data_IF_421505765497
#
_entry.id   IF_421505765497
#
_cell.length_a   1.000
_cell.length_b   1.000
_cell.length_c   1.000
_cell.angle_alpha   90.00
_cell.angle_beta   90.00
_cell.angle_gamma   90.00
#
_symmetry.space_group_name_H-M   'P 1'
#
loop_
_entity.id
_entity.type
_entity.pdbx_description
1 polymer ?
#
# COMPACT_ATOMS: atom_id res chain seq x y z
N UNK A 1 -43.83 -57.10 69.72
CA UNK A 1 -42.85 -55.92 69.84
C UNK A 1 -41.81 -55.46 68.78
N UNK A 2 -41.53 -54.42 68.59
CA UNK A 2 -40.07 -53.43 68.03
C UNK A 2 -38.86 -54.05 68.19
N UNK A 3 -38.29 -54.57 67.11
CA UNK A 3 -36.33 -54.56 66.94
C UNK A 3 -35.89 -53.45 67.05
N UNK A 4 -35.07 -53.53 67.90
CA UNK A 4 -33.87 -52.24 68.46
C UNK A 4 -32.55 -52.79 67.59
N UNK A 5 -32.57 -51.63 66.40
CA UNK A 5 -31.60 -51.83 65.64
C UNK A 5 -30.31 -50.68 65.72
N UNK A 6 -29.71 -50.34 65.94
CA UNK A 6 -28.92 -49.44 66.02
C UNK A 6 -27.80 -48.98 65.35
N UNK A 7 -28.05 -48.26 64.53
CA UNK A 7 -26.94 -47.21 63.39
C UNK A 7 -26.60 -46.12 64.27
N UNK A 8 -25.18 -45.95 64.41
CA UNK A 8 -24.38 -45.24 64.13
C UNK A 8 -24.15 -44.98 63.27
N UNK A 9 -24.37 -43.09 63.04
CA UNK A 9 -23.89 -42.36 62.18
C UNK A 9 -22.49 -41.47 62.82
N UNK A 10 -21.57 -41.86 61.85
CA UNK A 10 -20.02 -41.01 61.78
C UNK A 10 -20.80 -39.87 60.74
N UNK A 11 -20.78 -38.75 61.20
CA UNK A 11 -20.86 -37.70 59.79
C UNK A 11 -19.11 -37.34 59.52
N UNK A 12 -19.54 -38.23 58.04
CA UNK A 12 -18.36 -37.63 57.06
C UNK A 12 -18.56 -36.68 55.91
N UNK A 13 -17.57 -35.60 56.13
CA UNK A 13 -17.59 -33.97 55.39
C UNK A 13 -17.58 -34.68 54.10
N UNK A 14 -18.48 -34.98 53.08
CA UNK A 14 -17.92 -35.45 51.66
C UNK A 14 -18.08 -33.83 50.87
N UNK A 15 -16.45 -34.27 50.53
CA UNK A 15 -15.89 -32.65 49.58
C UNK A 15 -16.43 -33.44 48.50
N UNK A 16 -17.93 -33.00 47.40
CA UNK A 16 -17.75 -32.47 46.59
C UNK A 16 -16.86 -31.66 45.26
N UNK A 17 -15.70 -32.63 44.91
CA UNK A 17 -14.76 -31.90 43.96
C UNK A 17 -15.32 -32.05 42.92
N UNK A 18 -16.16 -30.63 42.38
CA UNK A 18 -16.60 -30.50 41.04
C UNK A 18 -15.90 -30.33 40.41
N UNK A 19 -15.05 -31.31 39.22
CA UNK A 19 -14.51 -31.07 38.24
C UNK A 19 -14.82 -29.98 37.24
N UNK A 20 -14.48 -28.76 37.39
CA UNK A 20 -14.48 -27.62 36.39
C UNK A 20 -13.27 -27.58 35.31
N UNK A 21 -14.21 -27.94 34.22
CA UNK A 21 -13.46 -27.87 32.85
C UNK A 21 -13.66 -26.56 32.91
N UNK A 22 -11.67 -26.39 32.90
CA UNK A 22 -11.30 -24.98 32.45
C UNK A 22 -11.68 -25.32 31.27
N UNK A 23 -12.54 -24.43 30.82
CA UNK A 23 -12.91 -23.81 29.38
C UNK A 23 -11.63 -22.96 28.73
N UNK A 24 -10.43 -23.62 28.01
CA UNK A 24 -9.36 -22.90 27.95
C UNK A 24 -9.92 -21.38 27.22
N UNK A 25 -9.76 -20.38 28.19
CA UNK A 25 -9.52 -19.34 27.90
C UNK A 25 -8.37 -18.90 26.21
N UNK A 26 -9.49 -18.68 25.18
CA UNK A 26 -8.60 -17.47 24.14
C UNK A 26 -8.40 -16.77 24.78
N UNK A 27 -6.38 -16.80 24.91
CA UNK A 27 -5.66 -15.51 25.35
C UNK A 27 -6.63 -14.33 23.98
N UNK A 28 -7.14 -13.36 25.06
CA UNK A 28 -6.60 -12.48 23.71
C UNK A 28 -5.88 -12.31 23.07
N UNK A 29 -6.47 -11.87 22.03
CA UNK A 29 -5.64 -11.54 20.61
C UNK A 29 -4.43 -10.63 20.83
N UNK A 30 -3.01 -10.03 21.19
CA UNK A 30 -2.12 -9.48 21.53
C UNK A 30 -2.98 -8.33 20.46
N UNK A 31 -3.48 -6.91 20.97
CA UNK A 31 -3.76 -5.70 20.63
C UNK A 31 -3.20 -5.34 19.85
N UNK A 32 -1.48 -5.46 19.93
CA UNK A 32 -0.92 -4.99 18.62
C UNK A 32 -0.03 -5.82 17.51
N UNK A 33 -1.42 -6.46 17.41
CA UNK A 33 -0.64 -7.63 16.13
C UNK A 33 -2.21 -7.54 15.33
N UNK A 34 -1.78 -7.69 13.87
CA UNK A 34 -2.22 -7.57 13.30
C UNK A 34 -2.77 -8.71 11.83
N UNK A 35 -3.55 -9.09 11.50
CA UNK A 35 -3.51 -10.82 10.98
C UNK A 35 -4.81 -10.23 10.21
N UNK A 36 -4.03 -10.16 8.64
CA UNK A 36 -4.40 -10.63 7.63
C UNK A 36 -4.81 -12.16 7.16
N UNK A 37 -5.58 -12.57 6.71
CA UNK A 37 -5.70 -13.72 6.47
C UNK A 37 -6.59 -13.91 5.06
N UNK A 38 -5.53 -14.79 4.02
CA UNK A 38 -6.13 -15.36 2.98
C UNK A 38 -6.81 -16.75 3.01
N UNK A 39 -7.97 -16.45 2.70
CA UNK A 39 -8.79 -17.66 2.83
C UNK A 39 -9.24 -18.56 1.73
N UNK A 40 -8.84 -18.15 0.50
CA UNK A 40 -8.97 -18.35 -1.18
C UNK A 40 -10.73 -18.35 -1.10
N UNK A 41 -11.52 -17.88 -0.62
CA UNK A 41 -13.28 -18.14 -0.31
C UNK A 41 -13.59 -17.74 -1.56
N UNK A 42 -12.83 -16.20 -2.04
CA UNK A 42 -13.17 -15.76 -3.52
C UNK A 42 -12.81 -16.25 -4.61
N UNK A 43 -11.73 -17.03 -4.36
CA UNK A 43 -10.73 -17.84 -5.60
C UNK A 43 -11.72 -18.86 -6.79
N UNK A 44 -11.58 -18.75 -7.47
CA UNK A 44 -12.04 -19.45 -8.33
C UNK A 44 -11.08 -20.60 -9.71
N UNK A 45 -10.78 -21.96 -9.64
CA UNK A 45 -9.69 -22.53 -10.81
C UNK A 45 -10.22 -23.76 -10.78
N UNK A 46 -10.48 -24.54 -11.40
CA UNK A 46 -10.69 -25.74 -11.60
C UNK A 46 -10.06 -26.77 -12.41
N UNK A 47 -9.05 -26.09 -13.03
CA UNK A 47 -7.92 -27.01 -13.60
C UNK A 47 -6.84 -26.82 -12.56
N UNK A 48 -5.42 -28.02 -13.26
CA UNK A 48 -4.19 -27.79 -12.33
C UNK A 48 -3.48 -26.99 -13.42
N UNK A 49 -3.64 -26.69 -14.71
CA UNK A 49 -2.97 -25.88 -15.63
C UNK A 49 -2.19 -24.24 -14.88
N UNK A 50 -1.18 -23.77 -14.99
CA UNK A 50 -1.26 -22.64 -14.63
C UNK A 50 -1.43 -21.36 -14.98
N UNK A 51 -2.84 -20.51 -13.90
CA UNK A 51 -3.21 -19.56 -14.54
C UNK A 51 -3.53 -18.48 -13.09
N UNK A 52 -3.59 -17.37 -12.87
CA UNK A 52 -4.05 -16.75 -12.00
C UNK A 52 -5.42 -16.74 -11.28
N UNK A 53 -5.40 -16.48 -10.00
CA UNK A 53 -7.14 -16.77 -9.42
C UNK A 53 -6.74 -15.38 -8.28
N UNK A 54 -8.15 -14.40 -7.79
CA UNK A 54 -8.13 -13.75 -7.12
C UNK A 54 -8.68 -14.05 -5.86
N UNK A 55 -7.71 -13.82 -5.15
CA UNK A 55 -7.62 -14.24 -3.55
C UNK A 55 -8.22 -12.95 -2.87
N UNK A 56 -8.45 -12.92 -1.71
CA UNK A 56 -9.18 -11.82 -0.62
C UNK A 56 -8.01 -10.65 -0.40
N UNK A 57 -6.55 -10.96 -0.31
CA UNK A 57 -5.49 -10.11 -0.40
C UNK A 57 -4.84 -9.92 -1.62
N UNK A 58 -5.40 -10.25 -3.04
CA UNK A 58 -4.52 -9.87 -4.36
C UNK A 58 -4.23 -11.19 -5.04
N UNK A 59 -3.62 -11.26 -5.89
CA UNK A 59 -4.02 -12.24 -6.89
C UNK A 59 -2.76 -13.34 -7.01
N UNK A 60 -3.30 -14.34 -6.88
CA UNK A 60 -2.05 -15.59 -6.40
C UNK A 60 -2.13 -15.90 -7.97
N UNK A 61 -0.77 -16.73 -8.11
CA UNK A 61 -0.72 -17.63 -9.71
C UNK A 61 -0.51 -19.14 -9.12
N UNK A 62 -1.61 -19.99 -9.44
CA UNK A 62 -1.41 -21.45 -9.30
C UNK A 62 -0.92 -22.51 -10.44
N UNK A 63 0.15 -23.38 -10.24
CA UNK A 63 0.95 -23.94 -11.01
C UNK A 63 0.66 -25.46 -10.36
N UNK A 64 0.25 -26.40 -10.80
CA UNK A 64 -0.06 -28.13 -10.69
C UNK A 64 -1.07 -27.63 -9.22
N UNK A 65 -2.00 -26.69 -9.55
CA UNK A 65 -2.61 -26.45 -8.30
C UNK A 65 -4.39 -25.91 -8.87
N UNK A 66 -4.81 -25.61 -8.46
CA UNK A 66 -6.48 -25.36 -7.92
C UNK A 66 -7.05 -25.39 -6.84
N UNK A 67 -8.53 -24.91 -7.39
CA UNK A 67 -9.03 -24.46 -5.69
C UNK A 67 -9.91 -25.56 -5.94
N UNK A 68 -10.05 -26.31 -4.49
CA UNK A 68 -10.55 -27.36 -3.90
C UNK A 68 -11.86 -27.03 -3.79
N UNK A 69 -12.73 -28.18 -4.30
CA UNK A 69 -14.40 -28.04 -3.22
C UNK A 69 -14.69 -29.11 -2.96
N UNK A 70 -13.77 -30.10 -3.34
CA UNK A 70 -14.68 -31.16 -2.92
C UNK A 70 -14.56 -31.73 -1.65
N UNK A 71 -15.50 -33.11 -1.25
CA UNK A 71 -15.55 -33.41 0.22
C UNK A 71 -14.24 -34.15 0.46
N UNK A 72 -12.94 -34.13 -0.66
CA UNK A 72 -11.93 -35.06 0.08
C UNK A 72 -10.79 -33.50 0.33
N UNK A 73 -10.90 -32.44 -0.40
CA UNK A 73 -10.63 -31.44 0.25
C UNK A 73 -10.57 -30.76 1.57
N UNK A 74 -9.68 -30.77 2.34
CA UNK A 74 -9.60 -30.31 3.48
C UNK A 74 -9.78 -28.54 4.10
N UNK A 75 -10.55 -28.02 4.78
CA UNK A 75 -10.72 -26.76 4.20
C UNK A 75 -11.25 -26.37 5.45
N UNK A 76 -11.63 -24.84 5.31
CA UNK A 76 -12.45 -24.07 6.70
C UNK A 76 -13.39 -22.91 5.59
N UNK A 77 -14.83 -23.76 5.65
CA UNK A 77 -15.54 -22.70 4.86
C UNK A 77 -15.66 -23.64 3.40
N UNK A 78 -15.28 -23.40 2.19
CA UNK A 78 -16.26 -23.67 0.68
C UNK A 78 -15.22 -24.11 -0.07
N UNK A 79 -14.09 -23.59 -0.03
CA UNK A 79 -12.71 -23.34 -0.61
C UNK A 79 -11.16 -23.57 0.20
N UNK A 80 -10.03 -24.70 -0.34
CA UNK A 80 -8.85 -24.50 -0.09
C UNK A 80 -8.44 -24.82 -1.45
N UNK A 81 -6.70 -23.98 -1.83
CA UNK A 81 -5.79 -25.03 -2.74
C UNK A 81 -5.70 -26.26 -2.18
N UNK A 82 -5.61 -26.93 -3.78
CA UNK A 82 -4.98 -28.30 -3.67
C UNK A 82 -3.92 -28.13 -4.75
N UNK A 83 -2.55 -28.61 -4.18
CA UNK A 83 -1.11 -28.52 -5.08
C UNK A 83 -1.03 -30.40 -5.23
N UNK A 84 -0.79 -30.79 -6.94
CA UNK A 84 -0.35 -31.80 -6.83
C UNK A 84 1.21 -31.95 -7.36
N UNK A 85 2.21 -32.66 -7.32
CA UNK A 85 3.53 -33.15 -7.94
C UNK A 85 4.13 -32.12 -7.86
N UNK A 86 5.02 -31.34 -8.33
CA UNK A 86 5.92 -30.59 -7.69
C UNK A 86 5.18 -28.77 -7.92
N UNK A 87 4.09 -28.78 -7.65
CA UNK A 87 2.92 -27.47 -7.62
C UNK A 87 3.44 -26.35 -7.20
N UNK A 88 3.22 -24.90 -7.24
CA UNK A 88 3.42 -24.24 -6.19
C UNK A 88 2.35 -23.39 -6.11
N UNK A 89 2.31 -22.29 -5.41
CA UNK A 89 1.19 -20.78 -5.59
C UNK A 89 2.49 -20.07 -5.05
N UNK A 90 1.92 -18.80 -5.98
CA UNK A 90 2.89 -17.49 -5.58
C UNK A 90 1.97 -16.30 -5.24
N UNK A 91 2.32 -15.89 -4.47
CA UNK A 91 1.55 -14.27 -4.29
C UNK A 91 2.20 -13.20 -5.18
N UNK A 92 1.31 -12.88 -5.98
CA UNK A 92 1.60 -11.52 -7.29
C UNK A 92 1.43 -10.46 -5.95
N UNK A 93 1.24 -10.41 -4.55
CA UNK A 93 1.28 -8.92 -3.93
C UNK A 93 2.41 -8.87 -3.00
N UNK A 94 2.76 -7.63 -2.15
CA UNK A 94 3.55 -7.59 -1.55
C UNK A 94 3.10 -7.45 -0.27
N UNK A 95 3.68 -7.98 0.86
CA UNK A 95 2.94 -7.74 2.35
C UNK A 95 4.46 -7.82 3.18
N UNK A 96 4.11 -6.79 4.41
CA UNK A 96 4.89 -6.53 5.60
C UNK A 96 4.60 -7.47 6.95
N UNK A 97 5.26 -8.58 7.09
CA UNK A 97 4.66 -9.06 8.26
C UNK A 97 6.43 -9.49 9.05
N UNK A 98 6.03 -10.24 9.85
CA UNK A 98 6.82 -10.93 11.13
C UNK A 98 6.61 -12.19 11.34
N UNK A 99 5.06 -13.33 11.09
CA UNK A 99 5.37 -14.22 11.67
C UNK A 99 4.47 -14.93 9.79
N UNK A 100 4.22 -16.04 9.44
CA UNK A 100 3.15 -16.26 8.72
C UNK A 100 2.76 -18.32 9.11
N UNK A 101 1.46 -17.85 9.32
CA UNK A 101 0.57 -19.19 9.40
C UNK A 101 0.27 -19.55 8.70
N UNK A 102 0.15 -21.08 8.04
CA UNK A 102 -0.63 -21.60 7.28
C UNK A 102 -1.01 -23.13 7.46
N UNK A 103 -2.74 -23.26 7.32
CA UNK A 103 -2.98 -24.58 7.76
C UNK A 103 -2.91 -25.38 6.12
N UNK A 104 -2.61 -26.37 6.82
CA UNK A 104 -2.25 -27.75 5.58
C UNK A 104 -2.86 -29.08 6.23
N UNK A 105 -3.54 -29.87 5.31
CA UNK A 105 -3.52 -31.37 5.03
C UNK A 105 -3.54 -32.06 3.66
N UNK A 106 -3.48 -33.33 4.06
CA UNK A 106 -3.76 -34.65 2.93
C UNK A 106 -5.11 -33.89 2.22
N UNK A 107 -5.41 -34.23 1.07
CA UNK A 107 -5.79 -34.27 0.24
C UNK A 107 -6.61 -35.43 0.58
N UNK A 108 -7.90 -35.74 0.69
CA UNK A 108 -8.78 -37.37 1.04
C UNK A 108 -7.77 -38.28 1.92
N UNK A 109 -7.39 -39.28 1.68
CA UNK A 109 -6.10 -40.31 2.04
C UNK A 109 -4.93 -40.22 1.06
N UNK A 110 -4.28 -39.42 0.77
CA UNK A 110 -3.37 -39.20 -0.43
C UNK A 110 -1.90 -39.94 0.66
N UNK A 111 -0.96 -40.07 0.08
CA UNK A 111 0.32 -40.18 0.62
C UNK A 111 0.61 -38.93 1.69
N UNK A 112 1.37 -39.02 2.48
CA UNK A 112 1.81 -38.24 2.79
C UNK A 112 2.93 -37.59 2.00
N UNK A 113 2.45 -35.54 2.23
CA UNK A 113 3.09 -34.73 1.32
C UNK A 113 4.30 -33.59 1.75
N UNK A 114 5.38 -33.48 1.28
CA UNK A 114 6.56 -32.56 1.39
C UNK A 114 6.36 -30.77 0.94
N UNK A 115 6.77 -30.29 1.69
CA UNK A 115 6.44 -28.93 1.15
C UNK A 115 7.19 -28.04 1.67
N UNK A 116 7.58 -26.87 1.31
CA UNK A 116 8.61 -25.53 1.39
C UNK A 116 7.43 -24.02 1.29
N UNK A 117 7.96 -23.25 2.32
CA UNK A 117 7.97 -21.81 1.86
C UNK A 117 9.03 -21.25 1.37
N UNK A 118 9.08 -20.52 0.83
CA UNK A 118 9.65 -19.37 0.04
C UNK A 118 9.83 -18.02 0.07
N UNK A 119 10.62 -17.61 -0.07
CA UNK A 119 9.99 -15.92 -0.05
C UNK A 119 10.97 -15.47 -0.90
N UNK A 120 10.32 -13.84 -1.10
CA UNK A 120 11.16 -13.05 -1.85
C UNK A 120 10.86 -11.47 -1.14
N UNK A 121 12.21 -10.30 -1.45
CA UNK A 121 12.00 -9.00 -0.93
C UNK A 121 12.39 -8.49 -2.30
N UNK A 122 12.20 -9.18 -3.79
CA UNK A 122 12.74 -7.85 -4.59
C UNK A 122 11.23 -8.25 -5.61
N UNK A 123 10.41 -8.25 -5.10
CA UNK A 123 9.45 -8.46 -6.25
C UNK A 123 9.31 -10.01 -7.10
N UNK A 124 9.59 -11.29 -5.97
CA UNK A 124 10.13 -12.59 -7.19
C UNK A 124 11.18 -12.78 -8.09
N UNK A 125 11.66 -11.76 -8.27
CA UNK A 125 13.51 -11.50 -8.55
C UNK A 125 14.13 -12.84 -8.50
N UNK A 126 14.61 -13.01 -6.91
CA UNK A 126 14.74 -13.76 -6.09
C UNK A 126 14.02 -14.42 -5.20
N UNK A 127 14.38 -16.21 -4.61
CA UNK A 127 13.42 -16.77 -3.96
C UNK A 127 14.42 -17.53 -2.87
N UNK A 128 14.48 -17.28 -1.93
CA UNK A 128 15.05 -18.03 -0.81
C UNK A 128 13.88 -18.91 0.14
N UNK A 129 14.54 -19.98 0.60
CA UNK A 129 13.51 -21.15 1.41
C UNK A 129 13.70 -20.61 2.43
N UNK A 130 12.30 -20.38 3.47
CA UNK A 130 12.13 -19.62 4.90
C UNK A 130 11.53 -20.76 5.81
N UNK A 131 12.84 -20.81 6.54
CA UNK A 131 12.45 -22.02 7.48
C UNK A 131 12.49 -23.85 7.24
N UNK A 132 12.22 -24.55 8.08
CA UNK A 132 12.05 -25.79 7.58
C UNK A 132 11.09 -26.79 6.49
N UNK A 133 11.75 -27.32 6.02
CA UNK A 133 10.63 -28.13 5.25
C UNK A 133 9.57 -29.13 5.80
N UNK A 134 8.21 -28.78 5.58
CA UNK A 134 6.96 -28.87 6.49
C UNK A 134 6.66 -30.48 5.59
N UNK A 135 6.30 -31.93 6.31
CA UNK A 135 6.16 -32.87 6.29
C UNK A 135 4.61 -32.94 6.72
N UNK A 136 3.85 -33.55 6.07
CA UNK A 136 2.01 -33.58 6.26
C UNK A 136 1.86 -34.50 5.70
N UNK A 137 1.17 -35.25 7.71
CA UNK A 137 1.08 -36.82 7.18
C UNK A 137 -0.62 -36.73 7.42
N UNK A 138 -1.66 -35.30 7.98
CA UNK A 138 -2.81 -35.18 9.02
C UNK A 138 -3.72 -35.44 7.08
N UNK A 139 -4.75 -36.01 7.38
CA UNK A 139 -5.79 -35.60 7.30
C UNK A 139 -7.19 -34.62 7.72
N UNK A 140 -6.63 -33.98 8.51
CA UNK A 140 -7.42 -32.97 9.71
C UNK A 140 -6.10 -31.44 9.60
N UNK A 141 -6.51 -30.06 8.95
CA UNK A 141 -5.97 -29.16 8.63
C UNK A 141 -4.78 -29.21 10.46
N UNK A 142 -3.97 -28.87 9.96
CA UNK A 142 -3.06 -28.74 11.43
C UNK A 142 -2.04 -27.13 10.59
N UNK A 143 -1.86 -26.44 11.28
CA UNK A 143 -0.94 -25.02 11.26
C UNK A 143 0.41 -25.12 11.37
N UNK A 144 0.97 -24.69 10.53
CA UNK A 144 3.06 -24.62 10.90
C UNK A 144 3.05 -23.08 11.07
N UNK A 145 3.87 -22.37 11.61
CA UNK A 145 4.38 -20.83 11.44
C UNK A 145 5.77 -20.71 11.15
N UNK A 146 6.01 -20.00 10.74
CA UNK A 146 7.16 -19.40 10.06
C UNK A 146 7.62 -17.58 10.47
N UNK A 147 8.43 -18.24 11.32
CA UNK A 147 8.57 -16.23 11.60
C UNK A 147 9.60 -15.83 10.63
N UNK A 148 9.39 -14.87 10.24
CA UNK A 148 9.51 -13.70 9.08
C UNK A 148 10.63 -12.51 10.08
N UNK A 149 11.96 -12.19 9.76
CA UNK A 149 12.54 -11.35 9.98
C UNK A 149 11.87 -10.22 9.12
N UNK A 150 11.58 -8.87 9.94
CA UNK A 150 11.27 -7.86 9.50
C UNK A 150 11.51 -7.65 8.05
N UNK A 151 10.50 -7.63 7.29
CA UNK A 151 10.65 -7.48 5.99
C UNK A 151 10.01 -6.81 4.80
N UNK A 152 10.17 -5.38 4.25
CA UNK A 152 9.51 -4.60 3.63
C UNK A 152 9.51 -5.49 2.64
N UNK A 153 7.75 -5.29 1.55
CA UNK A 153 8.05 -6.28 0.41
C UNK A 153 7.99 -7.54 0.38
N UNK A 154 7.98 -8.20 1.10
CA UNK A 154 7.61 -9.55 0.95
C UNK A 154 6.93 -10.34 0.62
N UNK A 155 7.43 -11.36 -0.65
CA UNK A 155 6.14 -11.92 -1.16
C UNK A 155 6.77 -13.48 -1.75
N UNK A 156 5.47 -14.42 -1.34
CA UNK A 156 5.73 -15.53 -0.59
C UNK A 156 5.00 -16.95 -1.71
N UNK A 157 6.13 -18.45 -2.22
CA UNK A 157 5.87 -19.05 -2.78
C UNK A 157 5.29 -20.52 -1.59
N UNK A 158 4.46 -20.99 -2.16
CA UNK A 158 4.17 -22.33 -0.59
C UNK A 158 4.59 -23.14 -2.66
N UNK A 159 5.78 -24.29 -2.13
CA UNK A 159 6.41 -24.87 -2.92
C UNK A 159 5.90 -26.45 -2.47
N UNK A 160 5.48 -27.43 -3.33
CA UNK A 160 5.48 -29.16 -3.09
C UNK A 160 6.63 -29.65 -3.13
N UNK A 161 7.11 -30.43 -2.78
CA UNK A 161 8.36 -30.94 -3.06
C UNK A 161 8.11 -32.18 -3.66
N UNK A 162 7.29 -33.51 -2.64
CA UNK A 162 7.19 -34.84 -2.90
C UNK A 162 5.81 -35.32 -2.60
N UNK A 163 4.95 -36.39 -2.99
CA UNK A 163 4.40 -37.09 -1.92
C UNK A 163 3.12 -36.58 -2.94
N UNK A 164 1.94 -36.81 -1.95
CA UNK A 164 0.27 -36.94 -2.25
C UNK A 164 0.06 -35.79 -2.04
N UNK A 165 -1.25 -35.18 -2.75
CA UNK A 165 -1.71 -34.33 -2.77
C UNK A 165 -1.73 -33.07 -1.66
N UNK A 166 -1.56 -32.06 -1.50
CA UNK A 166 -1.63 -31.08 -0.48
C UNK A 166 -2.70 -30.18 -0.72
N UNK A 167 -3.49 -30.04 0.17
CA UNK A 167 -4.18 -29.16 0.91
C UNK A 167 -3.53 -27.88 1.48
N UNK A 168 -4.24 -26.69 1.15
CA UNK A 168 -3.22 -25.36 1.90
C UNK A 168 -4.60 -24.85 2.35
N UNK A 169 -4.76 -23.75 2.95
CA UNK A 169 -5.95 -22.87 3.52
C UNK A 169 -5.25 -21.95 4.45
N UNK A 170 -6.80 -20.86 4.57
CA UNK A 170 -6.27 -19.78 5.73
C UNK A 170 -4.48 -19.74 6.13
N UNK A 171 -3.91 -18.93 4.58
CA UNK A 171 -2.44 -18.20 5.15
C UNK A 171 -2.39 -17.20 6.07
N UNK A 172 -2.42 -17.32 7.45
CA UNK A 172 -2.41 -15.92 8.07
C UNK A 172 -1.29 -15.50 8.57
N UNK A 173 -0.96 -14.04 7.97
CA UNK A 173 -0.52 -12.92 7.61
C UNK A 173 -0.15 -12.30 9.00
N UNK A 174 1.03 -12.49 9.97
CA UNK A 174 0.95 -11.51 11.47
C UNK A 174 2.39 -10.64 11.27
N UNK A 175 1.79 -9.51 11.34
CA UNK A 175 2.38 -8.10 11.23
C UNK A 175 2.28 -7.98 13.28
N UNK A 176 3.11 -7.11 13.79
CA UNK A 176 3.14 -6.41 14.51
C UNK A 176 2.47 -4.94 14.41
N UNK A 177 1.26 -4.96 14.37
CA UNK A 177 1.00 -3.61 14.29
C UNK A 177 2.14 -2.66 15.30
N UNK A 178 2.39 -1.98 14.55
CA UNK A 178 3.54 -0.59 15.10
C UNK A 178 2.54 0.05 16.00
N UNK A 179 1.99 -0.48 17.11
CA UNK A 179 2.11 0.30 17.95
C UNK A 179 3.07 0.84 18.81
N UNK A 180 4.03 1.37 17.90
CA UNK A 180 4.66 2.53 18.68
C UNK A 180 3.00 3.30 19.33
N UNK A 181 3.52 3.52 20.44
CA UNK A 181 2.83 4.53 21.84
C UNK A 181 2.91 5.85 20.55
N UNK A 182 1.94 5.92 20.30
CA UNK A 182 2.21 7.86 19.16
C UNK A 182 3.32 7.84 18.70
N UNK A 183 4.45 7.40 17.95
CA UNK A 183 5.18 8.23 17.66
C UNK A 183 5.01 8.31 16.43
N UNK A 184 4.94 9.69 15.69
CA UNK A 184 4.78 9.86 14.43
C UNK A 184 5.96 8.92 13.80
N UNK A 185 5.87 8.77 12.20
CA UNK A 185 7.06 8.41 11.27
C UNK A 185 7.15 8.62 10.23
N UNK A 186 7.91 8.33 9.23
CA UNK A 186 8.37 7.88 8.10
C UNK A 186 7.25 7.74 7.58
N UNK A 187 6.03 7.52 7.07
CA UNK A 187 4.83 6.14 7.19
C UNK A 187 5.13 6.39 5.37
N UNK A 188 4.20 4.97 5.46
CA UNK A 188 4.22 4.65 3.75
C UNK A 188 3.89 5.48 2.81
N UNK A 189 4.21 5.81 2.17
CA UNK A 189 3.32 6.89 0.69
C UNK A 189 2.38 6.34 0.40
N UNK A 190 2.19 5.13 -0.20
CA UNK A 190 1.15 4.53 -0.66
C UNK A 190 0.18 3.97 0.31
N UNK A 191 0.44 4.17 1.36
CA UNK A 191 -0.79 3.56 2.73
C UNK A 191 -2.27 3.55 2.67
N UNK A 192 -2.77 4.62 2.03
CA UNK A 192 -4.20 4.86 1.20
C UNK A 192 -4.19 4.26 -0.16
N UNK A 193 -3.17 3.58 -1.07
CA UNK A 193 -3.47 3.01 -2.35
C UNK A 193 -2.25 3.99 -2.98
N UNK A 194 -2.52 2.65 -4.61
CA UNK A 194 -1.96 3.52 -5.53
C UNK A 194 -2.96 3.77 -6.56
N UNK A 195 -3.07 4.75 -6.94
CA UNK A 195 -3.84 6.03 -7.38
C UNK A 195 -4.09 5.34 -9.31
N UNK A 196 -3.57 4.25 -9.74
CA UNK A 196 -3.45 4.50 -11.57
C UNK A 196 -3.65 2.73 -11.43
N UNK A 197 -3.35 1.96 -10.22
CA UNK A 197 -2.43 0.80 -10.22
C UNK A 197 -1.51 0.83 -10.96
N UNK A 198 -0.60 1.83 -10.40
CA UNK A 198 0.80 1.65 -11.36
C UNK A 198 1.43 0.48 -11.05
N UNK A 199 2.03 -0.02 -12.26
CA UNK A 199 3.04 -1.36 -12.03
C UNK A 199 4.55 -1.06 -12.68
N UNK A 200 5.95 -1.58 -11.93
CA UNK A 200 6.77 -1.51 -12.22
C UNK A 200 7.31 -2.24 -13.43
N UNK A 201 6.56 -2.77 -14.52
CA UNK A 201 6.39 -3.20 -15.95
C UNK A 201 7.03 -2.05 -16.99
N UNK A 202 7.90 -2.52 -17.46
CA UNK A 202 8.22 -1.40 -18.44
C UNK A 202 7.18 -1.53 -19.81
N UNK A 203 6.42 -2.58 -19.69
CA UNK A 203 5.12 -2.70 -21.29
C UNK A 203 4.21 -1.90 -20.82
N UNK A 204 4.17 -1.17 -19.40
CA UNK A 204 3.26 0.09 -19.59
C UNK A 204 3.72 1.06 -18.95
N UNK A 205 4.91 1.85 -20.26
CA UNK A 205 5.39 2.76 -20.18
C UNK A 205 4.82 3.95 -19.60
N UNK A 206 3.66 4.42 -20.13
CA UNK A 206 2.97 5.29 -19.61
C UNK A 206 2.15 5.25 -17.90
N UNK A 207 2.29 4.11 -17.58
CA UNK A 207 1.84 3.92 -16.00
C UNK A 207 2.82 3.73 -15.19
N UNK A 208 4.19 3.72 -15.07
CA UNK A 208 5.58 3.17 -14.61
C UNK A 208 5.56 3.38 -12.89
N UNK A 209 5.41 2.28 -11.90
CA UNK A 209 5.78 2.88 -10.88
C UNK A 209 6.99 3.15 -10.35
N UNK A 210 7.60 4.02 -9.80
CA UNK A 210 8.89 4.40 -9.31
C UNK A 210 8.55 4.73 -7.94
N UNK A 211 8.83 3.85 -7.14
CA UNK A 211 9.28 3.74 -5.53
C UNK A 211 10.57 4.47 -4.95
N UNK A 212 10.54 5.52 -4.56
CA UNK A 212 11.45 6.13 -3.44
C UNK A 212 11.51 5.88 -1.95
N UNK A 213 12.33 6.19 -1.22
CA UNK A 213 12.04 6.47 -0.17
C UNK A 213 11.44 7.37 0.07
N UNK A 214 11.43 8.71 -0.09
CA UNK A 214 11.01 10.09 -0.16
C UNK A 214 9.61 10.09 -0.67
N UNK A 215 9.30 9.70 -1.79
CA UNK A 215 7.89 9.67 -2.36
C UNK A 215 8.00 8.44 -3.25
N UNK A 216 6.56 8.27 -3.66
CA UNK A 216 6.26 6.96 -4.81
C UNK A 216 5.42 8.29 -6.14
N UNK A 217 5.89 7.24 -7.11
CA UNK A 217 5.24 8.13 -8.46
C UNK A 217 5.01 7.13 -8.96
N UNK A 218 3.82 7.28 -10.11
CA UNK A 218 2.88 6.73 -11.71
C UNK A 218 4.08 7.87 -12.73
N UNK A 219 5.49 7.16 -13.19
CA UNK A 219 5.74 7.68 -14.34
C UNK A 219 5.69 7.77 -15.64
N UNK A 220 5.53 8.30 -16.67
CA UNK A 220 4.41 8.82 -17.66
C UNK A 220 5.60 8.73 -18.87
N UNK A 221 6.25 7.61 -19.40
CA UNK A 221 7.22 7.86 -20.45
C UNK A 221 7.09 8.75 -21.70
N UNK A 222 5.70 8.75 -22.35
CA UNK A 222 5.35 9.65 -23.36
C UNK A 222 4.75 11.27 -23.47
N UNK A 223 4.98 11.48 -21.99
CA UNK A 223 4.86 12.62 -21.41
C UNK A 223 6.02 13.50 -20.81
N UNK A 224 6.98 12.45 -20.33
CA UNK A 224 8.12 13.24 -19.87
C UNK A 224 8.26 13.72 -18.30
N UNK A 225 6.82 13.42 -17.75
CA UNK A 225 5.96 13.71 -16.62
C UNK A 225 5.78 12.61 -15.70
N UNK A 226 5.19 12.56 -14.06
CA UNK A 226 4.57 11.71 -13.61
C UNK A 226 3.13 11.86 -14.18
N UNK A 227 2.47 11.05 -13.91
CA UNK A 227 1.37 11.34 -13.72
C UNK A 227 0.26 11.64 -12.49
N UNK A 228 1.03 11.15 -11.23
CA UNK A 228 0.86 11.49 -10.03
C UNK A 228 2.50 11.05 -9.17
N UNK A 229 2.47 11.38 -8.36
CA UNK A 229 3.50 11.53 -7.12
C UNK A 229 2.64 11.62 -5.91
N UNK A 230 2.49 10.49 -4.95
CA UNK A 230 2.54 10.32 -3.70
C UNK A 230 3.28 10.24 -2.81
N UNK A 231 2.81 10.96 -1.44
CA UNK A 231 3.81 10.85 -0.52
C UNK A 231 3.45 11.50 0.83
N UNK A 232 3.88 11.31 2.07
CA UNK A 232 3.70 11.31 3.30
C UNK A 232 4.46 12.53 4.02
N UNK A 233 3.06 13.14 4.45
CA UNK A 233 4.22 14.30 5.01
C UNK A 233 3.69 14.98 7.00
N UNK A 234 4.76 14.69 7.75
CA UNK A 234 4.32 14.97 9.02
C UNK A 234 6.05 15.83 9.70
N UNK A 235 6.02 16.01 11.11
CA UNK A 235 7.00 16.77 11.39
C UNK A 235 8.66 15.80 11.30
N UNK A 236 8.30 14.69 11.35
CA UNK A 236 9.87 13.69 10.70
C UNK A 236 10.43 13.42 9.48
N UNK A 237 9.92 14.59 8.17
CA UNK A 237 10.21 14.82 7.02
C UNK A 237 10.88 15.87 7.53
N UNK A 238 10.62 16.74 8.56
CA UNK A 238 11.07 18.30 8.69
C UNK A 238 12.74 18.36 9.08
N UNK A 239 13.19 18.82 9.27
CA UNK A 239 14.87 19.09 9.39
C UNK A 239 15.63 20.54 9.13
N UNK A 240 17.16 20.80 9.11
CA UNK A 240 17.65 21.79 8.58
C UNK A 240 18.75 21.45 7.86
N UNK A 241 17.97 20.48 6.83
CA UNK A 241 19.04 20.56 5.42
C UNK A 241 18.59 21.45 4.40
N UNK A 242 19.83 22.19 3.96
CA UNK A 242 20.08 22.88 2.80
C UNK A 242 18.98 22.68 1.79
N UNK A 243 18.79 23.41 0.99
CA UNK A 243 17.84 23.09 -0.44
C UNK A 243 19.01 22.55 -1.47
N UNK A 244 19.53 21.51 -2.00
CA UNK A 244 20.29 21.19 -2.54
C UNK A 244 20.38 21.56 -4.46
N UNK A 245 19.36 22.31 -4.54
CA UNK A 245 19.43 22.36 -5.86
C UNK A 245 19.63 21.90 -7.12
N UNK A 246 20.02 20.75 -6.68
CA UNK A 246 21.19 19.64 -7.63
C UNK A 246 19.98 19.25 -8.46
N UNK A 247 19.34 19.40 -9.23
CA UNK A 247 18.37 19.04 -10.42
C UNK A 247 19.44 18.10 -11.21
N UNK A 248 18.48 16.67 -11.57
CA UNK A 248 19.62 15.60 -12.22
C UNK A 248 18.88 14.83 -12.95
N UNK A 249 18.80 14.10 -14.21
CA UNK A 249 18.09 12.67 -14.54
C UNK A 249 17.97 11.82 -13.53
N UNK A 250 17.21 11.21 -13.51
CA UNK A 250 16.73 10.19 -12.47
C UNK A 250 17.36 8.99 -13.02
N UNK A 251 18.47 8.28 -12.23
CA UNK A 251 19.14 7.03 -12.88
C UNK A 251 18.47 5.68 -12.88
N UNK A 252 17.25 5.68 -12.18
CA UNK A 252 16.06 4.78 -12.44
C UNK A 252 15.08 4.27 -13.31
N UNK A 253 14.91 5.32 -14.30
CA UNK A 253 14.48 5.29 -15.24
C UNK A 253 14.82 4.38 -16.52
N UNK A 254 14.11 3.16 -16.67
CA UNK A 254 14.66 2.38 -18.00
C UNK A 254 16.06 3.06 -19.02
N UNK A 255 16.96 2.42 -18.99
CA UNK A 255 17.73 3.62 -20.09
C UNK A 255 17.67 3.18 -21.31
N UNK A 256 16.62 2.62 -21.96
CA UNK A 256 15.67 2.75 -22.88
C UNK A 256 15.32 4.15 -23.27
N UNK A 257 14.65 4.44 -22.51
CA UNK A 257 14.01 6.06 -22.11
C UNK A 257 14.83 7.23 -22.08
N UNK A 258 14.13 8.18 -22.68
CA UNK A 258 14.44 9.58 -22.78
C UNK A 258 14.68 10.08 -20.73
N UNK A 259 16.29 10.38 -21.05
CA UNK A 259 16.10 10.50 -19.18
C UNK A 259 15.72 12.40 -19.44
N UNK A 260 14.74 13.15 -18.78
CA UNK A 260 14.46 14.44 -18.91
C UNK A 260 15.98 14.93 -18.08
N UNK A 261 16.35 16.02 -18.84
CA UNK A 261 17.22 17.10 -18.17
C UNK A 261 17.17 18.12 -17.53
N UNK A 262 17.69 18.54 -16.48
CA UNK A 262 17.19 20.02 -16.77
C UNK A 262 17.75 21.20 -17.45
N UNK A 263 18.21 21.08 -18.27
CA UNK A 263 18.69 22.00 -19.56
C UNK A 263 17.41 21.96 -20.45
N UNK A 264 16.22 20.71 -20.19
CA UNK A 264 15.22 21.15 -21.22
C UNK A 264 14.19 21.83 -21.05
N UNK A 265 14.25 22.47 -19.81
CA UNK A 265 13.70 23.79 -19.29
C UNK A 265 14.20 25.19 -19.13
N UNK A 266 15.61 24.91 -20.32
CA UNK A 266 15.70 26.32 -20.20
C UNK A 266 15.68 27.08 -21.45
N UNK A 267 14.97 28.93 -21.24
CA UNK A 267 14.14 29.38 -22.18
C UNK A 267 13.05 29.17 -22.48
N UNK A 268 12.54 28.26 -21.70
CA UNK A 268 11.03 27.74 -21.93
C UNK A 268 9.94 29.04 -21.34
N UNK A 269 9.95 29.36 -20.66
CA UNK A 269 9.46 30.20 -19.84
C UNK A 269 8.83 29.46 -18.96
N UNK A 270 8.91 28.44 -18.78
CA UNK A 270 8.70 27.16 -17.65
C UNK A 270 9.48 26.99 -16.27
N UNK A 271 9.46 27.07 -15.38
CA UNK A 271 10.08 26.80 -13.86
C UNK A 271 10.39 25.13 -14.10
N UNK A 272 11.22 24.82 -13.31
CA UNK A 272 11.19 23.15 -12.79
C UNK A 272 10.27 23.06 -11.80
N UNK A 273 8.85 23.21 -11.52
CA UNK A 273 8.27 22.84 -10.71
C UNK A 273 8.62 21.45 -10.29
N UNK A 274 7.86 21.10 -9.09
CA UNK A 274 8.28 19.84 -7.90
C UNK A 274 6.87 19.65 -7.84
N UNK A 275 6.77 17.85 -8.09
CA UNK A 275 5.36 18.13 -7.78
C UNK A 275 5.44 17.73 -6.35
N UNK A 276 6.30 16.52 -5.29
CA UNK A 276 6.71 16.70 -4.03
C UNK A 276 7.70 17.55 -3.90
N UNK A 277 7.25 19.30 -3.05
CA UNK A 277 8.44 19.76 -2.98
C UNK A 277 9.53 19.69 -2.21
N UNK A 278 10.78 20.24 -2.29
CA UNK A 278 12.50 20.26 -1.16
C UNK A 278 12.11 20.65 0.01
N UNK A 279 11.27 21.49 0.21
CA UNK A 279 11.03 21.69 1.83
C UNK A 279 9.52 20.84 2.71
N UNK A 280 9.06 19.82 1.43
CA UNK A 280 8.72 18.45 2.30
C UNK A 280 9.88 17.80 2.79
N UNK A 281 10.90 17.79 2.31
CA UNK A 281 12.04 17.10 2.56
C UNK A 281 13.61 17.25 2.69
N UNK A 282 13.73 18.09 4.20
CA UNK A 282 14.30 18.53 4.53
C UNK A 282 15.33 18.00 6.09
N UNK A 283 14.80 17.13 6.26
CA UNK A 283 15.46 15.90 7.22
C UNK A 283 16.74 15.16 7.18
N UNK A 284 17.39 15.24 5.64
CA UNK A 284 18.90 15.33 5.69
C UNK A 284 19.09 15.90 4.36
N UNK A 285 20.21 15.64 3.93
CA UNK A 285 20.35 16.46 2.83
C UNK A 285 20.37 15.22 1.46
N UNK A 286 20.50 13.99 1.66
CA UNK A 286 19.46 12.99 0.99
C UNK A 286 18.58 13.11 0.65
N UNK A 287 17.50 13.26 1.51
CA UNK A 287 15.95 13.12 1.18
C UNK A 287 15.73 14.63 0.46
N UNK A 288 16.54 15.71 0.75
CA UNK A 288 16.02 16.72 0.09
C UNK A 288 16.94 16.18 -1.55
N UNK A 289 17.77 15.85 -1.54
CA UNK A 289 18.58 15.97 -3.01
C UNK A 289 17.57 15.10 -3.89
N UNK A 290 16.86 14.40 -2.96
CA UNK A 290 15.82 13.00 -4.09
C UNK A 290 14.83 14.01 -4.95
N UNK A 291 14.18 15.20 -4.18
CA UNK A 291 13.17 15.77 -4.36
C UNK A 291 13.69 16.27 -5.93
N UNK A 292 15.01 16.76 -6.18
CA UNK A 292 15.40 17.16 -7.30
C UNK A 292 16.10 16.11 -8.51
N UNK A 293 15.61 14.98 -8.70
CA UNK A 293 15.37 14.11 -9.78
C UNK A 293 13.91 14.81 -10.79
N UNK A 294 14.48 14.81 -12.48
CA UNK A 294 13.61 15.20 -12.85
C UNK A 294 12.38 14.17 -13.42
N UNK A 295 12.34 13.45 -12.19
CA UNK A 295 11.02 12.51 -12.52
C UNK A 295 9.93 12.97 -11.61
N UNK A 296 10.09 14.18 -10.73
CA UNK A 296 9.72 14.65 -10.00
C UNK A 296 9.47 15.80 -10.15
N UNK A 297 9.94 16.50 -11.19
CA UNK A 297 9.63 17.79 -12.33
C UNK A 297 8.72 17.52 -13.12
N UNK A 298 7.82 18.90 -13.54
CA UNK A 298 7.56 19.47 -14.48
C UNK A 298 7.47 20.60 -14.78
N UNK A 299 6.66 21.34 -16.04
CA UNK A 299 6.72 22.13 -16.58
C UNK A 299 5.89 23.23 -15.96
N UNK A 300 5.89 24.36 -15.09
CA UNK A 300 5.26 24.93 -14.13
C UNK A 300 5.77 26.68 -14.27
N UNK A 301 4.21 27.31 -14.42
CA UNK A 301 3.98 28.71 -14.73
C UNK A 301 4.54 29.73 -13.67
N UNK A 302 5.84 30.39 -13.77
CA UNK A 302 6.74 30.97 -12.53
C UNK A 302 5.61 31.24 -11.32
N UNK A 303 4.57 31.98 -12.31
CA UNK A 303 3.57 33.02 -11.38
C UNK A 303 2.73 31.97 -10.46
N UNK A 304 2.37 30.51 -11.14
CA UNK A 304 1.69 29.26 -10.48
C UNK A 304 2.83 29.21 -9.39
N UNK A 305 3.68 28.76 -9.79
CA UNK A 305 5.18 27.89 -8.74
C UNK A 305 5.39 29.01 -7.45
N UNK A 306 5.53 29.89 -8.02
CA UNK A 306 6.35 30.64 -6.94
C UNK A 306 5.10 31.45 -6.25
N UNK A 307 3.63 31.70 -6.27
CA UNK A 307 2.61 32.15 -5.50
C UNK A 307 1.50 30.79 -5.26
N UNK A 308 0.82 30.32 -5.74
CA UNK A 308 -0.29 30.04 -5.75
C UNK A 308 -0.22 28.53 -5.07
N UNK A 309 1.20 27.54 -6.00
CA UNK A 309 1.47 26.46 -5.81
C UNK A 309 1.87 26.52 -4.41
N UNK A 310 3.28 27.48 -4.24
CA UNK A 310 3.92 27.48 -3.17
C UNK A 310 3.12 28.22 -1.85
N UNK A 311 2.16 28.99 -1.95
CA UNK A 311 1.40 29.22 -0.58
C UNK A 311 0.86 27.85 -0.11
N UNK A 312 0.16 26.89 -1.03
CA UNK A 312 -0.71 25.64 -0.87
C UNK A 312 0.39 25.05 -0.46
N UNK A 313 1.67 24.72 -0.75
CA UNK A 313 2.89 23.88 0.09
C UNK A 313 3.08 24.02 1.47
N UNK A 314 2.89 25.90 1.65
CA UNK A 314 3.37 26.39 2.90
C UNK A 314 2.19 25.69 3.47
N UNK A 315 1.03 25.96 3.54
CA UNK A 315 -0.38 25.79 4.42
C UNK A 315 -0.31 24.22 4.80
N UNK A 316 0.27 23.32 3.41
CA UNK A 316 0.57 22.05 4.36
C UNK A 316 1.54 21.68 5.26
N UNK A 317 2.81 22.56 5.06
CA UNK A 317 3.91 22.44 6.22
C UNK A 317 3.13 23.12 7.51
N UNK A 318 2.24 24.50 7.09
CA UNK A 318 2.01 24.99 8.69
C UNK A 318 1.22 23.91 9.85
N UNK A 319 0.51 22.66 8.71
CA UNK A 319 -0.61 22.07 9.36
C UNK A 319 0.42 20.78 10.04
N UNK A 320 1.60 20.44 9.29
CA UNK A 320 2.42 19.70 9.75
C UNK A 320 3.08 19.99 10.93
N UNK A 321 2.98 21.25 11.38
CA UNK A 321 3.58 22.43 12.31
C UNK A 321 2.69 22.40 13.52
N UNK A 322 1.07 22.38 12.63
CA UNK A 322 0.36 22.55 14.14
C UNK A 322 -0.01 20.66 14.71
N UNK A 323 0.74 19.68 14.48
CA UNK A 323 0.69 18.48 14.43
C UNK A 323 -0.35 17.59 14.02
N UNK A 324 -0.73 17.78 12.61
CA UNK A 324 -1.07 16.97 11.92
C UNK A 324 -0.01 16.03 10.88
N UNK A 325 -0.55 15.18 10.11
CA UNK A 325 -0.03 14.62 9.61
C UNK A 325 -1.19 14.46 7.76
N UNK A 326 0.03 14.44 6.95
CA UNK A 326 -0.85 14.76 5.42
C UNK A 326 -0.45 13.31 4.57
N UNK A 327 -1.31 12.55 3.97
CA UNK A 327 -1.43 11.91 2.70
C UNK A 327 -1.30 13.15 1.35
N UNK A 328 -0.51 13.38 0.47
CA UNK A 328 -0.33 13.82 -0.19
C UNK A 328 -0.70 13.25 -1.46
N UNK A 329 -1.06 13.63 -2.51
CA UNK A 329 -1.51 13.06 -3.93
C UNK A 329 -1.34 14.18 -4.66
N UNK A 330 -0.33 14.32 -5.92
CA UNK A 330 -0.32 16.04 -6.47
C UNK A 330 -0.03 15.07 -7.97
N UNK A 331 -0.18 15.81 -9.06
CA UNK A 331 0.15 15.41 -10.56
C UNK A 331 -0.62 16.28 -11.62
N UNK A 332 -0.20 16.62 -12.44
CA UNK A 332 -0.85 16.67 -14.13
C UNK A 332 -1.29 16.45 -14.58
N UNK A 333 -2.75 17.44 -15.55
CA UNK A 333 -3.20 16.61 -16.86
C UNK A 333 -3.59 17.33 -17.88
N UNK A 334 -3.59 17.17 -19.18
CA UNK A 334 -4.18 17.87 -19.89
C UNK A 334 -2.35 18.34 -20.58
N UNK A 335 -2.91 19.12 -21.70
CA UNK A 335 -2.00 19.77 -22.09
C UNK A 335 -2.22 20.96 -22.56
N UNK A 336 -0.92 22.11 -22.60
CA UNK A 336 -1.43 23.69 -23.70
C UNK A 336 -0.88 24.63 -22.19
N UNK A 337 -0.20 24.94 -21.75
CA UNK A 337 0.40 25.50 -20.19
C UNK A 337 1.03 26.94 -20.83
N UNK A 338 0.86 28.34 -20.13
CA UNK A 338 0.81 29.13 -20.32
C UNK A 338 2.13 30.01 -19.55
N UNK A 339 3.05 29.89 -19.76
CA UNK A 339 4.43 30.40 -19.10
C UNK A 339 4.63 31.80 -19.09
N UNK A 340 5.84 32.44 -18.82
CA UNK A 340 6.42 33.89 -18.54
C UNK A 340 6.69 34.37 -20.01
N UNK A 341 6.96 33.36 -21.27
CA UNK A 341 6.96 33.94 -22.78
C UNK A 341 5.71 34.07 -23.00
N UNK A 342 4.70 33.99 -22.71
CA UNK A 342 3.45 34.31 -22.83
C UNK A 342 2.55 32.79 -24.48
N UNK A 343 1.74 33.09 -24.45
CA UNK A 343 0.90 31.85 -25.36
C UNK A 343 0.70 30.86 -25.11
N UNK A 344 0.46 29.86 -25.74
CA UNK A 344 0.53 28.22 -25.14
C UNK A 344 1.27 27.23 -25.26
N UNK A 345 1.87 27.38 -24.66
CA UNK A 345 3.02 26.04 -24.82
C UNK A 345 3.00 24.42 -25.17
N UNK A 346 2.35 23.49 -25.64
CA UNK A 346 1.87 22.54 -25.48
C UNK A 346 3.18 21.28 -25.03
N UNK A 347 4.37 21.26 -25.53
CA UNK A 347 5.46 20.78 -25.52
C UNK A 347 6.93 21.57 -25.49
N UNK A 348 7.74 21.22 -24.57
CA UNK A 348 9.06 21.45 -24.37
C UNK A 348 10.23 20.22 -24.91
N UNK A 349 11.59 20.44 -24.91
CA UNK A 349 12.54 19.73 -25.27
C UNK A 349 11.96 18.54 -26.71
N UNK A 350 11.66 19.72 -27.44
CA UNK A 350 11.72 18.71 -28.90
C UNK A 350 10.42 17.70 -28.94
N UNK A 351 9.53 18.08 -27.95
CA UNK A 351 7.98 17.16 -27.48
C UNK A 351 8.44 15.88 -26.94
N UNK A 352 9.27 16.13 -26.13
CA UNK A 352 9.56 15.31 -25.04
C UNK A 352 9.13 15.38 -23.77
N UNK A 353 8.19 16.24 -23.23
CA UNK A 353 7.98 16.94 -22.46
C UNK A 353 6.92 17.60 -22.50
N UNK A 354 5.76 17.03 -21.97
CA UNK A 354 4.33 17.66 -21.92
C UNK A 354 4.41 18.69 -21.17
N UNK A 355 3.70 20.22 -21.72
CA UNK A 355 3.46 20.86 -20.73
C UNK A 355 1.93 20.90 -20.32
N UNK A 356 1.70 20.50 -19.13
CA UNK A 356 0.43 20.14 -18.72
C UNK A 356 -0.97 21.75 -18.91
N UNK A 357 -1.56 21.63 -18.62
CA UNK A 357 -2.69 22.70 -18.58
C UNK A 357 -3.18 22.59 -17.46
N UNK A 358 -3.13 21.49 -16.41
CA UNK A 358 -3.79 21.62 -15.02
C UNK A 358 -2.78 21.36 -13.84
N UNK A 359 -2.46 21.52 -13.39
CA UNK A 359 -1.91 20.93 -11.94
C UNK A 359 -3.49 20.77 -10.92
N UNK A 360 -2.57 19.29 -9.84
CA UNK A 360 -3.83 19.21 -8.98
C UNK A 360 -2.92 18.67 -8.11
N UNK A 361 -3.83 18.76 -6.67
CA UNK A 361 -3.20 17.86 -5.57
C UNK A 361 -4.13 17.58 -4.66
N UNK A 362 -4.43 16.27 -4.01
CA UNK A 362 -5.34 16.15 -3.22
C UNK A 362 -4.67 16.12 -2.31
N UNK A 363 -5.16 16.02 -0.66
CA UNK A 363 -4.74 16.32 0.59
C UNK A 363 -5.11 15.84 1.66
N UNK A 364 -5.24 14.41 2.38
CA UNK A 364 -6.25 14.16 3.59
C UNK A 364 -4.90 14.25 4.65
N UNK A 365 -6.16 14.79 5.64
CA UNK A 365 -5.41 15.51 6.91
C UNK A 365 -5.63 14.65 8.02
N UNK A 366 -4.57 14.36 8.66
CA UNK A 366 -4.93 13.75 10.04
C UNK A 366 -4.25 14.11 11.36
N UNK A 367 -5.09 14.31 12.11
CA UNK A 367 -3.71 14.19 13.61
C UNK A 367 -2.86 13.80 13.60
N UNK A 368 -1.48 13.98 13.71
CA UNK A 368 0.04 13.25 13.64
C UNK A 368 -0.11 12.10 14.30
N UNK A 369 -0.06 10.88 14.19
CA UNK A 369 -0.49 9.63 14.97
C UNK A 369 0.07 8.07 14.51
N UNK A 370 -0.41 7.16 14.85
CA UNK A 370 -0.16 5.76 14.21
C UNK A 370 -1.64 5.28 14.04
N UNK A 371 -1.45 4.02 13.42
CA UNK A 371 -2.91 3.68 12.83
C UNK A 371 -3.57 4.12 11.73
N UNK A 372 -3.20 5.20 10.95
CA UNK A 372 -3.81 5.99 10.01
C UNK A 372 -5.07 5.48 9.07
N UNK A 373 -4.70 4.45 8.57
CA UNK A 373 -5.94 3.60 8.01
C UNK A 373 -7.18 3.79 9.00
N UNK A 374 -6.90 3.08 10.40
CA UNK A 374 -8.17 3.23 11.17
C UNK A 374 -8.81 4.31 11.51
N UNK A 375 -7.81 6.12 11.43
CA UNK A 375 -8.52 7.51 12.22
C UNK A 375 -9.47 7.58 11.01
N UNK A 376 -9.02 7.24 9.66
CA UNK A 376 -9.89 7.35 8.26
C UNK A 376 -11.16 7.33 8.63
N UNK A 377 -12.05 8.27 8.49
CA UNK A 377 -13.82 7.96 8.47
C UNK A 377 -14.58 9.14 7.55
N UNK A 378 -15.32 9.22 7.84
CA UNK A 378 -16.38 9.64 6.69
C UNK A 378 -16.40 11.75 6.55
N UNK A 379 -15.28 11.49 8.47
CA UNK A 379 -15.38 12.96 8.97
C UNK A 379 -13.83 13.65 8.47
N UNK A 380 -13.11 12.45 8.15
CA UNK A 380 -11.98 13.06 7.49
C UNK A 380 -11.25 13.71 6.51
N UNK A 381 -10.65 14.98 6.79
CA UNK A 381 -10.55 16.57 5.96
C UNK A 381 -9.81 16.00 4.74
N UNK A 382 -10.75 16.41 3.54
CA UNK A 382 -9.52 16.37 2.42
C UNK A 382 -9.49 17.62 1.56
N UNK A 383 -8.49 18.00 1.64
CA UNK A 383 -8.47 19.44 0.84
C UNK A 383 -8.00 18.89 -0.76
N UNK A 384 -8.71 19.18 -1.51
CA UNK A 384 -8.21 19.04 -3.27
C UNK A 384 -8.22 20.47 -4.36
N UNK A 385 -7.41 20.51 -5.08
CA UNK A 385 -7.40 22.05 -5.70
C UNK A 385 -6.69 21.57 -7.21
N UNK A 386 -7.47 21.68 -7.97
CA UNK A 386 -7.54 21.91 -9.48
C UNK A 386 -7.10 23.65 -10.25
N UNK A 387 -5.58 23.63 -10.34
CA UNK A 387 -5.06 24.96 -10.56
C UNK A 387 -4.37 25.17 -12.19
N UNK A 388 -5.10 26.15 -13.14
CA UNK A 388 -4.68 26.29 -14.46
C UNK A 388 -3.03 26.68 -14.38
N UNK A 389 -2.25 25.81 -15.19
CA UNK A 389 -1.27 26.65 -15.54
C UNK A 389 -0.63 27.29 -15.97
N UNK A 390 -1.07 28.58 -15.48
CA UNK A 390 -0.54 29.84 -16.33
C UNK A 390 -0.51 30.60 -14.78
N UNK A 391 -0.02 31.82 -16.18
CA UNK A 391 1.08 32.91 -15.53
C UNK A 391 -0.48 33.80 -14.21
N UNK A 392 -1.51 33.75 -15.09
CA UNK A 392 -2.51 34.83 -13.76
C UNK A 392 -3.33 33.61 -13.06
N UNK A 393 -2.62 32.12 -12.67
CA UNK A 393 -2.82 31.79 -11.65
C UNK A 393 -2.73 32.43 -10.20
N UNK A 394 -1.83 33.44 -10.31
CA UNK A 394 -1.11 34.02 -9.24
C UNK A 394 -2.80 35.27 -8.63
N UNK A 395 -3.52 35.58 -9.30
CA UNK A 395 -4.74 36.53 -9.16
C UNK A 395 -5.37 35.54 -8.34
N UNK A 396 -5.54 35.06 -8.02
CA UNK A 396 -6.05 34.17 -7.05
C UNK A 396 -5.81 33.55 -5.66
N UNK A 397 -6.25 32.60 -4.29
CA UNK A 397 -5.46 32.99 -3.29
C UNK A 397 -5.59 31.00 -3.86
N UNK A 398 -4.70 29.97 -3.32
CA UNK A 398 -4.75 28.86 -3.92
C UNK A 398 -6.51 27.94 -3.54
N UNK A 399 -6.94 28.21 -1.96
CA UNK A 399 -8.21 27.66 -2.12
C UNK A 399 -9.24 28.48 -2.12
N UNK A 400 -9.32 29.12 -3.63
CA UNK A 400 -10.46 29.50 -4.47
C UNK A 400 -10.33 28.63 -5.60
N UNK A 401 -9.44 27.55 -6.30
CA UNK A 401 -9.19 26.03 -6.94
C UNK A 401 -9.71 25.24 -6.15
N UNK A 402 -10.14 25.16 -5.32
CA UNK A 402 -10.69 23.80 -4.67
C UNK A 402 -11.72 23.27 -5.29
N UNK A 403 -11.92 21.98 -5.35
CA UNK A 403 -12.72 21.08 -5.86
C UNK A 403 -12.83 19.85 -4.93
N UNK A 404 -13.38 18.74 -5.29
CA UNK A 404 -13.93 17.65 -4.57
C UNK A 404 -12.47 16.53 -5.11
N UNK A 405 -12.33 16.01 -4.19
CA UNK A 405 -11.48 14.85 -4.97
C UNK A 405 -11.73 13.82 -5.88
N UNK A 406 -13.22 13.59 -6.20
CA UNK A 406 -13.73 12.89 -7.27
C UNK A 406 -13.52 14.01 -8.74
N UNK A 407 -13.91 14.81 -8.20
CA UNK A 407 -13.94 16.14 -9.20
C UNK A 407 -12.09 15.85 -10.47
N UNK A 408 -11.41 15.43 -9.29
CA UNK A 408 -10.06 15.36 -9.96
C UNK A 408 -10.00 13.75 -10.73
N UNK A 409 -10.65 13.28 -10.00
CA UNK A 409 -10.51 11.58 -10.32
C UNK A 409 -11.47 11.14 -11.74
N UNK A 410 -12.79 12.13 -12.16
CA UNK A 410 -13.48 11.95 -13.10
C UNK A 410 -12.27 12.87 -14.47
N UNK A 411 -11.46 13.87 -13.83
CA UNK A 411 -10.70 14.55 -15.24
C UNK A 411 -9.65 13.57 -15.42
N UNK A 412 -8.93 12.85 -14.43
CA UNK A 412 -7.76 12.12 -15.06
C UNK A 412 -7.73 10.47 -14.69
N UNK A 413 -8.92 9.67 -14.43
CA UNK A 413 -9.04 8.78 -14.65
C UNK A 413 -8.51 7.75 -13.38
N UNK A 414 -8.16 8.48 -12.38
CA UNK A 414 -7.45 7.88 -10.92
C UNK A 414 -8.00 7.52 -9.84
N UNK A 415 -8.00 6.49 -8.81
CA UNK A 415 -8.92 6.26 -7.39
C UNK A 415 -8.16 6.33 -6.82
N UNK A 416 -8.24 7.65 -6.41
CA UNK A 416 -7.89 8.23 -4.81
C UNK A 416 -8.53 7.35 -3.42
N UNK A 417 -7.57 6.88 -2.23
CA UNK A 417 -7.58 6.41 -1.32
C UNK A 417 -8.29 4.90 -1.58
N UNK A 418 -7.52 4.21 -2.25
CA UNK A 418 -8.56 2.90 -3.04
C UNK A 418 -8.02 1.80 -1.78
N UNK A 419 -7.56 2.25 -0.44
CA UNK A 419 -7.51 1.04 0.62
C UNK A 419 -8.24 1.49 1.66
N UNK A 420 -9.23 2.38 1.27
CA UNK A 420 -10.43 2.97 2.47
C UNK A 420 -11.60 1.93 1.57
N UNK A 421 -12.77 1.96 2.59
CA UNK A 421 -13.81 1.75 2.50
C UNK A 421 -14.68 2.12 1.56
N UNK A 422 -15.28 1.66 0.47
CA UNK A 422 -16.04 2.44 -0.36
C UNK A 422 -16.92 3.61 0.22
N UNK A 423 -17.78 3.55 1.31
CA UNK A 423 -18.39 4.19 1.79
C UNK A 423 -17.82 5.72 2.43
N UNK A 424 -16.68 5.22 3.09
CA UNK A 424 -15.65 6.19 3.65
C UNK A 424 -15.08 6.87 2.26
N UNK A 425 -14.49 6.66 1.10
CA UNK A 425 -14.24 6.85 0.19
C UNK A 425 -15.49 8.28 -0.31
N UNK A 426 -16.23 7.53 -0.83
CA UNK A 426 -17.75 8.78 -1.41
C UNK A 426 -17.58 9.81 -0.40
N UNK A 427 -17.45 9.34 1.26
CA UNK A 427 -18.17 10.77 2.20
C UNK A 427 -16.99 11.48 1.61
N UNK A 428 -15.60 10.89 2.05
CA UNK A 428 -14.61 12.10 1.82
C UNK A 428 -14.18 12.76 0.40
N UNK A 429 -14.46 11.88 -0.38
CA UNK A 429 -14.11 12.80 -1.89
C UNK A 429 -14.80 13.18 -2.56
N UNK A 430 -16.96 13.45 -1.97
CA UNK A 430 -17.26 14.28 -2.94
C UNK A 430 -17.79 15.40 -2.05
N UNK A 431 -17.05 15.49 -1.16
CA UNK A 431 -17.01 16.82 -0.04
C UNK A 431 -16.26 17.79 -0.61
N UNK A 432 -16.20 19.17 -1.03
CA UNK A 432 -15.00 20.50 -1.36
C UNK A 432 -14.78 20.84 0.17
N UNK A 433 -13.60 21.01 0.22
CA UNK A 433 -13.41 21.62 1.45
C UNK A 433 -13.42 22.98 1.18
N UNK A 434 -14.49 23.27 2.71
CA UNK A 434 -14.80 24.57 2.78
C UNK A 434 -14.04 25.50 4.32
N UNK A 435 -13.02 24.99 4.82
CA UNK A 435 -12.69 25.83 5.83
C UNK A 435 -11.76 27.28 5.69
N UNK A 436 -12.10 27.68 6.37
CA UNK A 436 -11.82 29.14 6.25
C UNK A 436 -10.41 28.81 6.36
N UNK A 437 -9.36 30.03 5.53
CA UNK A 437 -7.97 30.26 5.40
C UNK A 437 -7.61 31.54 5.59
N UNK A 438 -7.30 32.09 7.08
CA UNK A 438 -6.93 33.46 7.42
C UNK A 438 -5.65 33.53 6.45
#
# INVERSE_FOLDING_TARGET
>A
MKYLVKYVFFFSLIVFAVACKQTQSVSPSDPNVEILTEDFESASKTSYTTSNVNGSLGTWTLEEALIGTSESDRKKGSRAVRIRDNGKITANFNINVQKISIEHALYGTDNPATWELWISTDNGRNWRKQGNTVQTGSTTLQVVAFDIRPAANLQIEIRKIDGGRLNIDNISFESVKTTSRGVAGKDDHLALGNPSNATTNVNFPDNYLMSKPQYVLSYNRSRGTANWVSWHLNKDWKGNAERQDDFRPDPDIPSSWYAVRPSDYTNTGFDRGHLCPSDDRDASKEDNSATFLMTNIFPQAPQNNRQTWRLLEEYCRKLAEQGNEMYIISGVYGRGGAGSNGGVTETIANGRVVVPSRIWKVILVLPDGGDDLSRINANTRVIAVDVPNTEDSKDKKWFEFRVSAREIEAKTGLDFFSRLPAATQNAIETRVDNVRIE
#
